data_IF_746250857436
#
_entry.id   IF_746250857436
#
_cell.length_a   1.000
_cell.length_b   1.000
_cell.length_c   1.000
_cell.angle_alpha   90.00
_cell.angle_beta   90.00
_cell.angle_gamma   90.00
#
_symmetry.space_group_name_H-M   'P 1'
#
loop_
_entity.id
_entity.type
_entity.pdbx_description
1 polymer ?
#
# COMPACT_ATOMS: atom_id res chain seq x y z
N UNK A 1 -6.12 12.38 9.00
CA UNK A 1 -5.20 11.28 8.98
C UNK A 1 -4.16 11.58 9.74
N UNK A 2 -3.70 10.16 10.41
CA UNK A 2 -2.58 10.17 11.20
C UNK A 2 -1.34 9.39 10.58
N UNK A 3 -0.21 10.51 11.15
CA UNK A 3 1.21 10.06 10.94
C UNK A 3 2.20 10.11 11.42
N UNK A 4 2.84 9.45 11.14
CA UNK A 4 4.26 9.23 11.88
C UNK A 4 5.47 9.81 11.32
N UNK A 5 6.40 10.77 11.82
CA UNK A 5 7.54 11.22 11.10
C UNK A 5 8.52 10.92 11.96
N UNK A 6 9.47 10.35 11.25
CA UNK A 6 10.70 10.14 11.10
C UNK A 6 12.09 10.96 10.59
N UNK A 7 12.90 11.36 11.28
CA UNK A 7 13.90 12.14 10.73
C UNK A 7 13.21 13.73 10.73
N UNK A 8 14.31 14.98 10.32
CA UNK A 8 13.84 16.32 10.80
C UNK A 8 14.50 17.00 9.71
N UNK A 9 15.42 16.53 8.37
CA UNK A 9 15.82 17.34 7.11
C UNK A 9 15.87 16.44 5.84
N UNK A 10 16.35 16.70 4.75
CA UNK A 10 16.75 16.56 3.57
C UNK A 10 15.48 16.08 2.99
N UNK A 11 15.18 15.17 1.67
CA UNK A 11 14.58 14.52 0.76
C UNK A 11 13.23 14.37 1.36
N UNK A 12 11.99 14.68 1.31
CA UNK A 12 10.53 13.58 2.07
C UNK A 12 10.74 12.89 1.47
N UNK A 13 10.33 11.51 2.05
CA UNK A 13 9.70 10.22 1.66
C UNK A 13 8.09 9.86 2.25
N UNK A 14 7.27 9.05 1.01
CA UNK A 14 5.77 9.57 1.89
C UNK A 14 5.93 7.65 1.99
N UNK A 15 5.09 6.92 2.80
CA UNK A 15 5.22 5.31 3.26
C UNK A 15 3.64 5.35 3.09
N UNK A 16 3.08 4.93 1.85
CA UNK A 16 1.67 4.27 2.05
C UNK A 16 1.47 2.81 2.27
N UNK A 17 1.08 2.58 3.22
CA UNK A 17 0.75 1.26 3.49
C UNK A 17 -0.55 0.33 2.50
N UNK A 18 -0.51 -0.76 2.62
CA UNK A 18 -1.84 -1.84 1.93
C UNK A 18 -3.28 -2.11 2.85
N UNK A 19 -3.95 -2.67 1.73
CA UNK A 19 -5.44 -3.13 2.34
C UNK A 19 -5.29 -3.90 3.72
N UNK A 20 -5.62 -3.78 5.08
CA UNK A 20 -5.50 -4.27 6.25
C UNK A 20 -4.81 -4.10 6.95
N UNK A 21 -3.50 -3.36 6.40
CA UNK A 21 -2.10 -2.79 6.92
C UNK A 21 -2.20 -1.76 7.92
N UNK A 22 -1.12 -0.59 8.02
CA UNK A 22 -1.23 0.46 8.44
C UNK A 22 0.21 1.13 8.64
N UNK A 23 0.28 2.27 9.19
CA UNK A 23 1.80 3.06 9.14
C UNK A 23 2.78 2.32 10.04
N UNK A 24 2.38 0.98 10.96
CA UNK A 24 3.30 0.50 11.64
C UNK A 24 3.95 -0.45 10.72
N UNK A 25 2.97 -0.55 9.60
CA UNK A 25 4.04 -1.39 8.21
C UNK A 25 5.87 -1.03 8.23
N UNK A 26 5.65 0.34 8.43
CA UNK A 26 7.18 0.94 8.14
C UNK A 26 8.14 0.99 9.44
N UNK A 27 7.69 0.41 10.20
CA UNK A 27 8.54 0.51 11.94
C UNK A 27 9.98 0.23 11.51
N UNK A 28 10.45 -0.71 10.88
CA UNK A 28 11.93 -1.23 10.71
C UNK A 28 12.59 -0.56 9.02
N UNK A 29 11.65 0.65 8.32
CA UNK A 29 11.81 0.77 7.43
C UNK A 29 12.21 2.48 7.45
N UNK A 30 11.07 3.19 8.08
CA UNK A 30 11.37 4.85 8.30
C UNK A 30 12.35 5.26 9.13
N UNK A 31 12.89 4.53 10.04
CA UNK A 31 14.26 4.75 10.87
C UNK A 31 15.57 4.96 9.82
N UNK A 32 15.08 4.01 9.12
CA UNK A 32 16.49 4.01 8.50
C UNK A 32 17.03 5.10 7.19
N UNK A 33 15.75 5.66 6.29
CA UNK A 33 15.73 6.72 5.61
C UNK A 33 15.67 7.85 6.74
N UNK A 34 15.20 7.89 8.30
CA UNK A 34 16.11 9.05 8.61
C UNK A 34 17.77 9.20 8.87
N UNK A 35 17.71 7.96 9.13
CA UNK A 35 19.44 7.83 8.99
C UNK A 35 20.50 8.37 7.63
N UNK A 36 19.46 8.34 6.42
CA UNK A 36 19.77 8.68 5.05
C UNK A 36 19.86 9.96 5.02
N UNK A 37 19.36 10.95 6.26
CA UNK A 37 19.29 11.90 5.84
C UNK A 37 17.51 12.18 5.18
N UNK A 38 16.74 11.39 5.05
CA UNK A 38 15.47 11.86 4.83
C UNK A 38 14.46 12.29 5.54
N UNK A 39 13.48 12.72 5.52
CA UNK A 39 12.21 12.99 6.11
C UNK A 39 11.17 11.93 5.86
N UNK A 40 11.24 10.55 6.63
CA UNK A 40 9.97 9.71 6.46
C UNK A 40 8.70 10.04 6.83
N UNK A 41 7.66 9.72 6.27
CA UNK A 41 6.27 10.15 6.56
C UNK A 41 5.52 8.85 6.68
N UNK A 42 5.16 8.07 7.67
CA UNK A 42 4.76 7.14 7.52
C UNK A 42 3.11 7.46 7.72
N UNK A 43 2.29 7.01 6.78
CA UNK A 43 0.28 7.23 6.93
C UNK A 43 -0.12 6.40 7.36
N UNK A 44 -1.18 6.47 8.11
CA UNK A 44 -2.25 5.56 8.07
C UNK A 44 -3.37 6.15 6.89
N UNK A 45 -3.70 5.16 6.28
CA UNK A 45 -4.96 6.20 5.13
C UNK A 45 -5.48 6.11 6.04
N UNK A 46 -6.69 7.40 5.33
CA UNK A 46 -7.92 7.30 5.93
C UNK A 46 -8.86 6.09 6.30
N UNK A 47 -8.98 5.69 7.40
CA UNK A 47 -10.15 4.71 7.68
C UNK A 47 -9.21 3.84 8.40
N UNK A 48 -7.99 4.04 7.72
CA UNK A 48 -7.26 2.87 8.40
C UNK A 48 -6.59 3.66 9.67
N UNK A 49 -5.70 2.01 10.63
CA UNK A 49 -4.72 2.40 11.89
C UNK A 49 -5.47 3.38 12.88
N UNK A 50 -4.77 4.63 13.11
CA UNK A 50 -5.10 5.59 13.89
C UNK A 50 -6.00 6.32 13.32
N UNK A 51 -6.09 6.34 12.20
CA UNK A 51 -6.69 7.67 11.35
C UNK A 51 -8.58 7.69 11.77
N UNK A 52 -9.03 8.92 11.16
CA UNK A 52 -10.58 8.93 11.88
C UNK A 52 -10.93 8.04 10.78
N UNK A 53 -12.38 7.05 11.11
CA UNK A 53 -13.14 6.09 10.51
C UNK A 53 -14.32 6.53 10.52
N UNK A 54 -15.03 7.95 9.66
CA UNK A 54 -16.34 7.98 10.19
C UNK A 54 -17.17 6.94 8.80
N UNK A 55 -17.83 6.51 9.05
CA UNK A 55 -18.87 5.61 8.10
C UNK A 55 -19.53 5.78 6.82
N UNK A 56 -19.79 7.67 6.72
CA UNK A 56 -19.84 8.14 5.53
C UNK A 56 -18.90 8.57 4.92
N UNK A 57 -17.45 8.66 5.44
CA UNK A 57 -16.34 9.32 4.38
C UNK A 57 -16.42 8.00 3.07
N UNK A 58 -15.51 8.52 1.98
CA UNK A 58 -15.13 8.15 0.53
C UNK A 58 -14.09 7.19 1.10
N UNK A 59 -13.56 6.33 0.81
CA UNK A 59 -12.33 5.71 1.19
C UNK A 59 -11.98 4.92 -0.35
N UNK A 60 -12.35 5.49 -1.14
CA UNK A 60 -12.34 4.62 -3.20
C UNK A 60 -10.84 5.25 -2.78
N UNK A 61 -9.61 4.72 -3.78
CA UNK A 61 -8.37 5.25 -4.20
C UNK A 61 -8.24 6.26 -4.39
N UNK A 62 -8.99 6.97 -5.52
CA UNK A 62 -9.31 8.11 -5.69
C UNK A 62 -9.43 9.43 -4.92
N UNK A 63 -10.01 9.11 -3.70
CA UNK A 63 -10.48 9.83 -2.24
C UNK A 63 -8.84 9.89 -1.60
N UNK A 64 -8.66 8.57 -1.36
CA UNK A 64 -7.60 8.47 -0.66
C UNK A 64 -5.85 9.21 -1.04
N UNK A 65 -5.92 9.50 -2.40
CA UNK A 65 -4.94 9.88 -3.01
C UNK A 65 -5.11 12.03 -2.61
N UNK A 66 -6.72 12.19 -2.76
CA UNK A 66 -6.75 13.86 -2.37
C UNK A 66 -6.79 13.58 -0.63
N UNK A 67 -6.82 12.90 0.10
CA UNK A 67 -6.45 12.61 0.94
C UNK A 67 -4.67 13.00 1.56
N UNK A 68 -3.87 12.11 0.60
CA UNK A 68 -2.43 12.20 0.87
C UNK A 68 -2.34 13.44 0.62
N UNK A 69 -2.67 14.33 -0.56
CA UNK A 69 -2.40 15.73 -1.00
C UNK A 69 -2.73 16.69 -0.33
N UNK A 70 -3.93 16.47 0.98
CA UNK A 70 -4.16 17.56 2.18
C UNK A 70 -2.88 17.37 2.75
N UNK A 71 -2.77 15.68 3.14
CA UNK A 71 -1.63 15.50 4.25
C UNK A 71 -0.06 16.04 4.04
N UNK A 72 -0.11 16.28 2.73
CA UNK A 72 1.10 16.95 2.16
C UNK A 72 1.25 17.96 2.72
N UNK A 73 0.32 18.89 2.40
CA UNK A 73 0.06 20.49 2.43
C UNK A 73 0.33 20.53 3.68
N UNK A 74 -0.82 20.08 4.85
CA UNK A 74 -0.91 19.99 5.84
C UNK A 74 0.53 20.02 6.84
N UNK A 75 1.82 19.03 6.34
CA UNK A 75 3.08 18.73 6.65
C UNK A 75 3.97 19.59 5.96
N UNK A 76 3.78 20.78 4.83
CA UNK A 76 4.28 21.32 4.27
C UNK A 76 5.45 21.21 4.02
N UNK A 77 4.81 19.80 2.60
CA UNK A 77 5.73 19.17 2.20
C UNK A 77 4.90 19.34 1.05
N UNK A 78 5.87 19.85 -0.15
CA UNK A 78 5.99 20.53 -1.34
C UNK A 78 5.97 19.08 -2.58
N UNK A 79 6.54 18.30 -2.20
CA UNK A 79 6.71 17.38 -3.08
C UNK A 79 7.60 15.88 -1.92
N UNK A 80 7.19 14.79 -2.38
CA UNK A 80 8.05 13.43 -2.20
C UNK A 80 8.61 12.65 -2.54
N UNK A 81 9.29 11.76 -2.53
CA UNK A 81 9.38 10.22 -3.11
C UNK A 81 8.03 9.52 -2.26
N UNK A 82 7.73 8.34 -3.06
CA UNK A 82 5.91 8.19 -2.69
C UNK A 82 6.29 6.27 -2.74
N UNK A 83 6.16 5.89 -1.73
CA UNK A 83 6.54 4.58 -1.53
C UNK A 83 5.23 3.82 -1.23
N UNK A 84 4.63 2.85 -2.16
CA UNK A 84 3.48 2.23 -2.06
C UNK A 84 3.51 1.12 -1.96
N UNK A 85 2.61 -0.32 -0.93
CA UNK A 85 2.39 -1.22 -1.14
C UNK A 85 0.99 -1.85 -1.42
N UNK A 86 0.52 -2.62 -1.97
CA UNK A 86 -0.45 -3.29 -2.56
C UNK A 86 -1.52 -1.94 -2.92
N UNK A 87 -2.93 -2.01 -2.09
CA UNK A 87 -3.51 -0.34 -2.10
C UNK A 87 -2.44 0.76 -1.99
N UNK A 88 -2.15 1.18 -1.34
CA UNK A 88 -0.79 1.71 -0.97
C UNK A 88 -0.27 2.07 -2.67
N UNK A 89 0.45 1.47 -3.48
CA UNK A 89 0.79 1.77 -4.49
C UNK A 89 -0.34 2.03 -5.94
N UNK A 90 -1.65 1.50 -5.72
CA UNK A 90 -2.35 1.99 -6.55
C UNK A 90 -2.42 3.32 -6.15
N UNK A 91 -2.91 4.19 -4.88
CA UNK A 91 -3.57 5.26 -4.35
C UNK A 91 -1.80 6.27 -4.91
N UNK A 92 -0.99 5.65 -4.81
CA UNK A 92 0.49 6.45 -4.80
C UNK A 92 0.45 6.34 -6.45
N UNK A 93 0.26 5.80 -7.20
CA UNK A 93 -0.14 5.78 -8.81
C UNK A 93 -1.38 7.08 -9.42
N UNK A 94 -2.46 6.88 -8.72
CA UNK A 94 -3.61 7.69 -8.92
C UNK A 94 -2.98 9.04 -8.53
N UNK A 95 -2.02 9.33 -7.40
CA UNK A 95 -1.54 10.18 -7.00
C UNK A 95 -0.43 11.28 -8.10
N UNK A 96 0.44 10.40 -8.77
CA UNK A 96 1.16 10.89 -9.54
C UNK A 96 0.49 11.13 -10.58
N UNK A 97 -0.62 10.49 -11.00
CA UNK A 97 -1.46 10.48 -12.45
C UNK A 97 -1.92 12.51 -12.10
N UNK A 98 -2.84 12.82 -11.29
CA UNK A 98 -4.02 13.78 -10.33
C UNK A 98 -2.62 14.57 -10.09
N UNK A 99 -1.75 14.51 -9.78
CA UNK A 99 -0.74 15.43 -8.64
C UNK A 99 0.24 15.22 -8.99
N UNK A 100 1.00 15.73 -10.28
CA UNK A 100 2.63 14.92 -10.78
C UNK A 100 3.34 15.99 -9.96
N UNK A 101 2.98 17.24 -9.40
CA UNK A 101 3.83 18.27 -8.94
C UNK A 101 4.29 17.92 -7.18
N UNK A 102 3.37 17.14 -6.87
CA UNK A 102 3.67 16.50 -5.86
C UNK A 102 4.64 15.13 -5.77
N UNK A 103 4.52 14.31 -6.69
CA UNK A 103 5.63 12.96 -6.68
C UNK A 103 6.52 13.02 -7.21
N UNK A 104 7.48 12.43 -6.61
CA UNK A 104 9.17 13.32 -7.04
C UNK A 104 9.46 11.77 -7.91
N UNK A 105 9.40 10.52 -7.02
CA UNK A 105 9.44 9.69 -7.90
C UNK A 105 8.24 8.54 -7.26
N UNK A 106 8.36 7.29 -7.30
CA UNK A 106 7.34 6.36 -7.04
C UNK A 106 7.97 4.98 -7.00
N UNK A 107 8.07 4.59 -5.46
CA UNK A 107 8.50 2.72 -5.32
C UNK A 107 7.27 1.82 -5.00
N UNK A 108 6.80 1.03 -6.07
CA UNK A 108 5.72 0.88 -6.34
C UNK A 108 5.59 -0.79 -5.65
N UNK A 109 5.65 -1.30 -4.32
CA UNK A 109 5.77 -2.51 -3.63
C UNK A 109 4.55 -3.24 -4.22
N UNK A 110 4.45 -4.59 -4.81
CA UNK A 110 3.36 -5.19 -5.29
C UNK A 110 1.82 -4.49 -5.75
N UNK A 111 2.09 -3.98 -6.72
CA UNK A 111 1.20 -2.93 -6.98
C UNK A 111 -0.18 -3.67 -7.55
N UNK A 112 -1.55 -3.24 -6.88
CA UNK A 112 -2.50 -3.55 -7.66
C UNK A 112 -3.11 -3.08 -8.93
N UNK A 113 -3.44 -3.80 -9.64
CA UNK A 113 -3.96 -2.71 -11.26
C UNK A 113 -4.17 -3.64 -11.89
N UNK A 114 -5.60 -3.10 -12.86
CA UNK A 114 -6.19 -3.83 -13.72
C UNK A 114 -7.58 -4.68 -12.90
N UNK A 115 -7.27 -6.37 -13.97
CA UNK A 115 -7.97 -6.83 -13.26
C UNK A 115 -7.82 -7.10 -11.74
N UNK A 116 -6.78 -7.64 -11.18
CA UNK A 116 -5.91 -7.39 -9.78
C UNK A 116 -6.75 -5.94 -8.96
N UNK A 117 -7.36 -5.11 -9.28
CA UNK A 117 -8.27 -4.53 -8.93
C UNK A 117 -9.69 -4.31 -8.11
N UNK A 118 -10.34 -4.63 -7.01
CA UNK A 118 -9.57 -5.21 -5.61
C UNK A 118 -8.70 -6.62 -5.82
N UNK A 119 -7.71 -6.71 -5.25
CA UNK A 119 -7.27 -8.06 -5.02
C UNK A 119 -8.44 -8.91 -4.40
N UNK A 120 -7.87 -10.18 -5.03
CA UNK A 120 -8.64 -11.26 -4.66
C UNK A 120 -9.45 -11.56 -2.95
N UNK A 121 -8.36 -11.21 -2.11
CA UNK A 121 -8.64 -11.18 -1.01
C UNK A 121 -9.56 -10.17 -1.05
N UNK A 122 -9.62 -8.90 -1.00
CA UNK A 122 -10.73 -7.82 -1.12
C UNK A 122 -12.01 -8.17 -2.37
N UNK A 123 -11.89 -9.08 -3.63
CA UNK A 123 -13.39 -9.26 -3.98
C UNK A 123 -14.35 -10.55 -2.86
N UNK A 124 -13.64 -10.91 -2.68
CA UNK A 124 -13.78 -12.62 -1.76
C UNK A 124 -14.62 -11.47 -0.67
N UNK A 125 -13.98 -10.58 0.02
CA UNK A 125 -14.70 -9.78 0.69
C UNK A 125 -15.67 -9.44 0.43
N UNK A 126 -16.03 -8.80 -0.35
CA UNK A 126 -17.16 -7.80 -1.21
C UNK A 126 -18.32 -9.09 -1.56
N UNK A 127 -17.61 -9.93 -1.77
CA UNK A 127 -18.98 -11.60 -2.24
C UNK A 127 -19.13 -11.92 -1.24
N UNK A 128 -18.79 -12.24 -0.50
CA UNK A 128 -19.19 -13.14 0.88
C UNK A 128 -19.35 -12.70 1.76
N UNK A 129 -19.95 -11.30 2.07
CA UNK A 129 -20.47 -10.60 2.96
C UNK A 129 -21.53 -11.05 3.83
N UNK A 130 -22.53 -11.55 3.03
CA UNK A 130 -23.86 -12.31 3.97
C UNK A 130 -23.04 -13.44 4.57
N UNK A 131 -22.09 -14.26 4.20
CA UNK A 131 -21.85 -15.61 5.13
C UNK A 131 -20.65 -15.09 6.09
N UNK A 132 -20.03 -14.44 5.90
CA UNK A 132 -19.34 -13.80 7.23
C UNK A 132 -19.86 -13.18 8.19
N UNK A 133 -20.63 -12.21 7.91
CA UNK A 133 -21.71 -11.04 8.71
C UNK A 133 -22.36 -12.24 9.72
N UNK A 134 -23.33 -13.29 9.05
CA UNK A 134 -23.88 -14.31 9.46
C UNK A 134 -23.51 -15.62 10.28
N UNK A 135 -21.86 -16.05 9.97
CA UNK A 135 -20.79 -16.35 11.19
C UNK A 135 -19.93 -15.50 12.37
N UNK A 136 -19.93 -14.48 12.31
CA UNK A 136 -19.78 -13.47 12.82
C UNK A 136 -20.37 -12.45 13.89
N UNK A 137 -22.02 -12.46 13.66
CA UNK A 137 -22.83 -12.36 14.21
C UNK A 137 -23.00 -12.61 15.16
N UNK A 138 -22.66 -13.68 15.47
CA UNK A 138 -22.53 -14.94 16.77
C UNK A 138 -21.30 -14.70 17.89
N UNK A 139 -20.24 -13.99 17.43
CA UNK A 139 -18.83 -14.15 17.93
C UNK A 139 -18.01 -12.47 18.62
N UNK A 140 -17.94 -12.46 19.77
CA UNK A 140 -17.29 -11.34 20.23
C UNK A 140 -15.77 -11.09 19.36
N UNK A 141 -15.57 -12.01 18.41
CA UNK A 141 -14.15 -12.02 17.76
C UNK A 141 -14.04 -10.68 16.30
N UNK A 142 -15.53 -10.31 16.22
CA UNK A 142 -15.02 -8.86 14.89
C UNK A 142 -14.46 -10.28 13.28
N UNK A 143 -13.80 -8.90 12.96
CA UNK A 143 -13.25 -9.77 11.38
C UNK A 143 -11.70 -10.01 11.72
N UNK A 144 -11.44 -10.46 12.96
CA UNK A 144 -10.19 -11.12 13.32
C UNK A 144 -9.33 -11.97 12.58
N UNK A 145 -10.66 -13.39 12.82
CA UNK A 145 -10.03 -14.84 11.98
C UNK A 145 -10.06 -14.47 10.35
N UNK A 146 -10.83 -13.90 9.71
CA UNK A 146 -10.39 -13.31 8.16
C UNK A 146 -9.08 -12.73 8.01
N UNK A 147 -8.98 -11.24 9.14
CA UNK A 147 -7.94 -10.69 8.74
C UNK A 147 -6.47 -11.36 9.00
N UNK A 148 -6.47 -12.03 9.83
CA UNK A 148 -5.56 -13.68 10.10
C UNK A 148 -4.89 -14.09 9.13
N UNK A 149 -6.20 -14.80 8.61
CA UNK A 149 -6.03 -15.69 7.36
C UNK A 149 -5.35 -14.75 6.27
N UNK A 150 -5.55 -13.74 5.95
CA UNK A 150 -5.22 -12.53 4.80
C UNK A 150 -4.07 -12.35 4.83
N UNK A 151 -3.05 -11.62 6.39
CA UNK A 151 -2.00 -11.10 6.50
C UNK A 151 -1.40 -12.38 6.83
N UNK A 152 -1.44 -13.55 7.37
CA UNK A 152 -0.66 -14.83 7.39
C UNK A 152 -0.19 -15.38 5.92
N UNK A 153 -1.23 -15.06 4.80
CA UNK A 153 -1.50 -15.32 3.14
C UNK A 153 -0.37 -14.52 2.49
N UNK A 154 -0.43 -12.76 2.90
CA UNK A 154 0.11 -12.09 2.30
C UNK A 154 1.72 -12.18 2.20
N UNK A 155 2.18 -13.19 3.13
CA UNK A 155 3.54 -12.97 3.17
C UNK A 155 4.24 -14.51 2.86
N UNK A 156 5.27 -14.97 2.16
CA UNK A 156 5.48 -16.32 1.49
C UNK A 156 5.90 -17.82 2.47
N UNK A 157 6.67 -16.82 3.88
CA UNK A 157 7.01 -17.78 5.07
C UNK A 157 5.63 -17.30 6.15
N UNK A 158 5.41 -18.08 6.64
CA UNK A 158 4.53 -17.58 7.69
C UNK A 158 4.85 -17.23 8.97
N UNK A 159 6.56 -17.61 9.15
CA UNK A 159 6.95 -17.04 10.36
C UNK A 159 7.33 -15.65 10.37
N UNK A 160 7.11 -15.01 9.05
CA UNK A 160 7.07 -13.25 8.81
C UNK A 160 6.22 -13.31 9.52
N UNK A 161 5.10 -13.67 9.57
CA UNK A 161 3.71 -12.99 10.28
C UNK A 161 3.17 -13.73 11.65
N UNK A 162 4.73 -13.88 12.41
CA UNK A 162 3.68 -14.30 14.43
C UNK A 162 2.57 -13.85 14.69
N UNK A 163 1.99 -14.49 15.46
CA UNK A 163 0.72 -14.13 15.84
C UNK A 163 0.55 -12.78 16.63
N UNK A 164 2.06 -12.46 17.29
CA UNK A 164 1.78 -11.36 17.64
C UNK A 164 1.88 -9.99 16.78
N UNK A 165 2.28 -10.16 15.70
CA UNK A 165 2.23 -9.23 14.84
C UNK A 165 0.75 -8.96 14.11
N UNK A 166 0.09 -9.95 13.51
CA UNK A 166 -0.87 -10.51 13.28
C UNK A 166 -1.72 -9.91 14.34
N UNK A 167 -1.27 -9.65 15.61
CA UNK A 167 -2.51 -9.45 16.64
C UNK A 167 -2.46 -8.01 16.74
N UNK A 168 -1.24 -7.08 16.33
CA UNK A 168 -1.15 -6.04 16.04
C UNK A 168 -2.05 -4.84 15.06
N UNK A 169 -1.96 -5.77 13.88
CA UNK A 169 -2.77 -5.41 12.20
C UNK A 169 -4.14 -5.27 12.84
N UNK A 170 -4.54 -6.45 13.17
CA UNK A 170 -6.10 -6.83 13.97
C UNK A 170 -6.79 -5.80 14.56
N UNK A 171 -5.56 -5.17 15.43
CA UNK A 171 -6.72 -4.46 16.81
C UNK A 171 -7.50 -3.14 16.38
N UNK A 172 -7.45 -2.94 14.87
CA UNK A 172 -8.56 -2.16 14.80
C UNK A 172 -9.61 -2.52 14.48
N UNK A 173 -9.96 -3.91 14.15
CA UNK A 173 -10.81 -4.72 12.94
C UNK A 173 -11.26 -5.23 14.42
N UNK A 174 -11.14 -5.66 15.34
CA UNK A 174 -11.96 -5.64 16.60
C UNK A 174 -13.13 -5.73 16.50
N UNK A 175 -14.45 -6.61 17.45
CA UNK A 175 -15.75 -6.64 17.35
C UNK A 175 -16.74 -5.93 16.17
N UNK A 176 -17.56 -5.85 16.63
CA UNK A 176 -18.18 -6.04 15.21
C UNK A 176 -18.18 -4.24 14.75
N UNK A 177 -18.07 -3.64 14.85
CA UNK A 177 -18.08 -2.18 14.41
C UNK A 177 -16.72 -2.34 13.50
N UNK A 178 -16.30 -3.36 13.99
CA UNK A 178 -14.26 -3.12 13.41
C UNK A 178 -14.68 -3.83 11.77
N UNK A 179 -15.67 -5.00 12.20
CA UNK A 179 -15.73 -6.24 11.12
C UNK A 179 -16.64 -5.28 9.69
N UNK A 180 -17.80 -4.32 9.98
CA UNK A 180 -18.75 -3.31 9.30
C UNK A 180 -17.82 -2.64 8.91
N UNK A 181 -16.71 -1.85 9.44
CA UNK A 181 -15.67 -0.84 8.69
C UNK A 181 -15.10 -1.48 7.62
N UNK A 182 -14.44 -2.61 8.02
CA UNK A 182 -13.19 -3.48 7.12
C UNK A 182 -14.21 -4.05 5.70
N UNK A 183 -15.60 -4.28 5.72
CA UNK A 183 -16.08 -4.01 4.79
C UNK A 183 -16.62 -2.74 4.17
N UNK A 184 -16.87 -1.78 4.80
CA UNK A 184 -17.00 -0.44 4.13
C UNK A 184 -15.41 -0.47 3.09
N UNK A 185 -14.13 -0.67 4.08
CA UNK A 185 -13.34 -0.20 2.83
C UNK A 185 -12.83 -1.13 2.21
N UNK A 186 -13.72 -2.88 2.48
CA UNK A 186 -13.21 -3.33 1.03
C UNK A 186 -14.03 -3.26 0.14
N UNK A 187 -15.65 -2.86 0.34
CA UNK A 187 -16.08 -2.12 -0.94
C UNK A 187 -15.88 -0.81 -1.69
N UNK A 188 -15.11 0.47 -0.85
CA UNK A 188 -14.78 0.90 -1.42
C UNK A 188 -13.34 1.02 -2.45
N UNK A 189 -13.14 -0.24 -2.64
CA UNK A 189 -11.81 -0.09 -3.67
C UNK A 189 -12.50 -0.56 -5.25
N UNK A 190 -12.55 -0.02 -6.28
CA UNK A 190 -12.84 -0.73 -7.72
C UNK A 190 -11.66 0.24 -8.41
N UNK A 191 -11.33 -0.63 -9.23
CA UNK A 191 -11.14 -0.23 -10.75
C UNK A 191 -11.26 0.85 -11.54
N UNK A 192 -12.45 1.15 -11.40
CA UNK A 192 -12.99 2.78 -12.27
C UNK A 192 -11.63 3.69 -12.11
N UNK A 193 -11.37 3.69 -10.90
CA UNK A 193 -10.10 4.82 -10.34
C UNK A 193 -8.82 4.79 -10.58
N UNK A 194 -8.58 3.78 -11.37
CA UNK A 194 -7.56 3.75 -11.83
C UNK A 194 -7.17 3.54 -13.76
N UNK A 195 -8.48 3.09 -14.00
CA UNK A 195 -9.10 2.87 -15.71
C UNK A 195 -9.02 4.67 -16.66
N UNK A 196 -8.96 5.39 -15.34
CA UNK A 196 -8.87 7.14 -16.14
C UNK A 196 -7.50 7.40 -16.20
N UNK A 197 -6.55 6.70 -15.86
CA UNK A 197 -4.71 7.10 -15.41
C UNK A 197 -4.18 6.63 -17.01
N UNK A 198 -3.93 7.75 -18.20
CA UNK A 198 -2.88 7.65 -19.19
C UNK A 198 -1.40 6.69 -18.04
N UNK A 199 -1.22 5.99 -18.43
CA UNK A 199 -0.09 5.51 -17.96
C UNK A 199 1.43 5.95 -18.15
N UNK A 200 0.98 5.95 -20.04
CA UNK A 200 2.02 6.69 -20.67
C UNK A 200 2.57 8.05 -20.23
N UNK A 201 1.76 8.79 -19.58
CA UNK A 201 1.81 10.11 -19.08
C UNK A 201 2.67 10.22 -17.92
N UNK A 202 3.18 9.18 -17.43
CA UNK A 202 3.36 8.89 -16.21
C UNK A 202 4.83 9.56 -16.38
N UNK A 203 5.45 10.83 -15.66
CA UNK A 203 6.96 10.97 -16.16
C UNK A 203 7.75 11.06 -14.83
N UNK A 204 7.18 10.50 -13.53
CA UNK A 204 7.92 10.34 -12.41
C UNK A 204 9.00 8.94 -12.87
N UNK A 205 10.26 8.92 -12.60
CA UNK A 205 10.77 8.09 -12.10
C UNK A 205 10.11 6.72 -11.13
N UNK A 206 10.04 6.08 -11.89
CA UNK A 206 8.72 4.48 -11.11
C UNK A 206 10.31 3.07 -11.22
N UNK A 207 9.65 2.33 -10.00
CA UNK A 207 10.65 1.65 -9.37
C UNK A 207 9.00 0.82 -9.17
N UNK A 208 9.09 -0.92 -9.58
CA UNK A 208 8.21 -1.43 -9.38
C UNK A 208 9.16 -2.77 -8.77
N UNK A 209 8.91 -3.01 -7.65
CA UNK A 209 9.52 -4.17 -6.44
C UNK A 209 8.54 -5.34 -6.26
N UNK A 210 8.43 -6.59 -7.19
CA UNK A 210 7.44 -7.37 -7.15
C UNK A 210 8.25 -8.87 -6.75
N UNK A 211 7.73 -8.80 -5.29
CA UNK A 211 7.80 -10.54 -4.35
C UNK A 211 6.42 -11.23 -5.16
N UNK A 212 7.33 -12.21 -5.79
CA UNK A 212 6.45 -13.32 -6.52
C UNK A 212 5.97 -13.97 -6.14
N UNK A 213 5.81 -14.11 -4.65
CA UNK A 213 5.37 -15.09 -4.04
C UNK A 213 3.43 -14.19 -3.42
N UNK A 214 3.47 -13.33 -4.34
CA UNK A 214 2.00 -12.27 -3.56
C UNK A 214 0.43 -13.82 -4.50
N UNK A 215 0.38 -14.22 -3.35
CA UNK A 215 -1.34 -15.18 -4.10
C UNK A 215 -2.43 -14.22 -4.81
N UNK A 216 -2.39 -13.21 -4.05
CA UNK A 216 -3.42 -12.33 -4.84
C UNK A 216 -3.12 -11.61 -6.19
N UNK A 217 -2.21 -11.40 -6.34
CA UNK A 217 -1.98 -10.95 -7.99
C UNK A 217 -1.85 -11.91 -8.56
N UNK A 218 -3.48 -12.70 -8.89
CA UNK A 218 -3.42 -14.15 -9.26
C UNK A 218 -3.77 -13.73 -11.05
N UNK A 219 -4.16 -12.52 -11.28
CA UNK A 219 -4.53 -12.31 -12.71
C UNK A 219 -3.55 -12.48 -13.93
N UNK A 220 -3.61 -13.01 -14.63
CA UNK A 220 -2.24 -12.79 -15.67
C UNK A 220 -3.06 -12.59 -17.34
N UNK A 221 -2.48 -10.89 -17.32
CA UNK A 221 -3.23 -10.51 -18.58
C UNK A 221 -1.80 -10.68 -19.56
N UNK A 222 -2.41 -12.03 -20.95
CA UNK A 222 -1.12 -11.89 -22.04
C UNK A 222 -0.08 -12.46 -21.12
N UNK A 223 -0.26 -13.61 -19.94
CA UNK A 223 0.58 -14.34 -18.86
C UNK A 223 1.70 -13.43 -18.23
N UNK A 224 1.34 -12.20 -17.69
CA UNK A 224 1.59 -11.50 -16.87
C UNK A 224 1.38 -11.11 -15.76
N UNK A 225 1.68 -10.57 -15.10
CA UNK A 225 0.74 -10.04 -13.35
C UNK A 225 1.21 -9.07 -13.64
N UNK A 226 0.20 -7.79 -12.58
CA UNK A 226 -0.25 -6.56 -12.62
C UNK A 226 1.34 -5.90 -12.86
N UNK A 227 2.18 -6.25 -11.66
CA UNK A 227 3.39 -5.26 -11.76
C UNK A 227 4.68 -5.44 -12.84
N UNK A 228 4.05 -6.70 -13.64
CA UNK A 228 4.88 -6.68 -14.78
C UNK A 228 4.30 -5.60 -16.27
N UNK A 229 2.79 -5.57 -16.50
CA UNK A 229 2.53 -4.54 -17.33
C UNK A 229 2.69 -3.25 -17.22
N UNK A 230 1.90 -2.90 -16.18
CA UNK A 230 2.45 -1.27 -15.02
C UNK A 230 4.16 -1.47 -15.80
N UNK A 231 5.28 -2.51 -15.48
CA UNK A 231 6.51 -2.28 -15.35
C UNK A 231 7.14 -1.58 -16.95
N UNK A 232 5.73 -2.02 -18.20
CA UNK A 232 5.66 -2.02 -19.67
C UNK A 232 5.32 -0.84 -20.02
N UNK A 233 4.31 -0.24 -19.41
CA UNK A 233 3.51 0.34 -19.65
C UNK A 233 4.00 1.97 -19.46
N UNK A 234 4.74 1.92 -17.90
CA UNK A 234 5.30 3.05 -17.36
C UNK A 234 6.27 3.68 -18.18
N UNK A 235 6.71 4.76 -18.98
CA UNK A 235 7.52 5.19 -19.63
C UNK A 235 9.23 4.62 -18.45
N UNK A 236 9.89 4.21 -18.75
CA UNK A 236 11.31 4.44 -17.83
C UNK A 236 11.21 3.91 -16.41
N UNK A 237 10.29 2.86 -16.34
CA UNK A 237 9.70 2.27 -15.10
C UNK A 237 11.17 0.98 -15.12
N UNK A 238 11.39 1.19 -13.86
CA UNK A 238 12.49 -0.57 -13.19
C UNK A 238 11.55 -1.23 -12.41
N UNK A 239 11.78 -2.61 -12.84
CA UNK A 239 11.40 -3.97 -12.37
C UNK A 239 12.00 -4.88 -11.86
N UNK A 240 12.19 -4.48 -10.55
CA UNK A 240 12.94 -5.63 -9.90
C UNK A 240 12.16 -6.65 -9.31
N UNK A 241 12.70 -8.01 -9.75
CA UNK A 241 11.49 -9.03 -9.17
C UNK A 241 12.43 -9.80 -7.54
N UNK A 242 11.67 -10.18 -6.69
CA UNK A 242 12.07 -11.00 -5.15
C UNK A 242 11.12 -12.09 -5.20
N UNK A 243 11.95 -13.52 -5.60
CA UNK A 243 11.67 -14.84 -6.19
C UNK A 243 10.89 -15.85 -4.83
N UNK A 244 11.39 -15.17 -3.88
CA UNK A 244 11.30 -15.62 -2.74
C UNK A 244 10.32 -14.95 -1.38
N UNK A 245 10.06 -13.93 -1.75
CA UNK A 245 9.21 -13.01 -1.10
C UNK A 245 7.05 -12.61 -1.40
N UNK A 246 6.64 -11.98 -0.60
CA UNK A 246 5.27 -12.05 -0.72
C UNK A 246 4.53 -10.98 -1.25
N UNK A 247 3.40 -10.86 -0.92
CA UNK A 247 3.14 -9.25 -0.76
C UNK A 247 3.69 -7.91 0.63
N UNK A 248 3.88 -8.53 1.51
CA UNK A 248 4.85 -7.74 2.27
C UNK A 248 5.88 -7.28 2.61
N UNK A 249 6.69 -7.41 1.21
CA UNK A 249 8.28 -7.17 1.24
C UNK A 249 8.58 -6.14 2.34
N UNK A 250 8.22 -4.99 3.20
CA UNK A 250 8.09 -4.69 4.36
C UNK A 250 8.39 -5.44 5.49
N UNK A 251 7.38 -6.17 5.64
CA UNK A 251 7.93 -7.41 6.75
C UNK A 251 8.90 -8.58 6.24
N UNK A 252 8.52 -9.10 5.34
CA UNK A 252 9.96 -9.98 4.46
C UNK A 252 11.21 -9.90 4.20
N UNK A 253 11.35 -8.75 3.84
CA UNK A 253 12.49 -8.31 3.12
C UNK A 253 12.94 -7.04 3.56
N UNK A 254 12.89 -6.46 4.79
CA UNK A 254 12.84 -4.55 5.14
C UNK A 254 14.25 -4.08 4.69
N UNK A 255 15.49 -4.81 4.78
CA UNK A 255 16.42 -4.37 4.13
C UNK A 255 17.12 -3.91 2.64
N UNK A 256 16.04 -5.61 2.05
CA UNK A 256 16.03 -5.23 0.28
C UNK A 256 15.71 -4.14 -0.11
N UNK A 257 14.25 -3.91 0.34
CA UNK A 257 13.75 -2.76 0.36
C UNK A 257 14.29 -1.26 0.19
N UNK A 258 14.66 -1.26 2.08
CA UNK A 258 15.42 0.23 1.99
C UNK A 258 16.34 0.50 1.09
N UNK A 259 17.23 -0.81 0.70
CA UNK A 259 18.52 -0.69 -0.19
C UNK A 259 17.92 -0.14 -1.43
N UNK A 260 17.19 -1.20 -2.45
CA UNK A 260 16.39 -0.84 -3.89
C UNK A 260 15.99 0.92 -3.97
N UNK A 261 15.19 1.48 -2.30
CA UNK A 261 14.71 2.38 -2.37
C UNK A 261 15.99 3.82 -2.35
N UNK A 262 16.71 3.63 -1.42
CA UNK A 262 17.77 4.64 -1.31
C UNK A 262 18.76 4.78 -2.74
N UNK A 263 18.84 3.35 -3.45
CA UNK A 263 19.64 3.43 -4.61
C UNK A 263 19.36 4.11 -5.91
N UNK A 264 17.62 3.94 -5.48
CA UNK A 264 16.78 4.29 -6.62
C UNK A 264 16.81 6.39 -6.40
N UNK A 265 16.77 5.98 -5.28
CA UNK A 265 16.86 7.90 -4.64
C UNK A 265 18.12 8.58 -5.45
N UNK A 266 19.33 7.73 -5.18
CA UNK A 266 20.72 8.27 -5.74
C UNK A 266 21.15 8.31 -7.36
N UNK A 267 20.49 7.31 -7.64
CA UNK A 267 20.53 7.46 -9.01
C UNK A 267 19.78 8.19 -10.02
N UNK A 268 19.36 9.12 -9.60
CA UNK A 268 18.55 9.96 -10.31
C UNK A 268 18.92 11.68 -10.41
N UNK A 269 20.26 11.94 -10.08
CA UNK A 269 21.19 13.50 -10.58
C UNK A 269 21.88 13.03 -11.92
N UNK A 270 21.53 13.20 -13.01
CA UNK A 270 22.17 13.32 -14.02
C UNK A 270 23.05 14.43 -13.79
N UNK A 271 24.51 13.88 -13.51
CA UNK A 271 25.97 13.98 -13.65
C UNK A 271 26.34 15.22 -14.80
N UNK A 272 26.02 16.51 -14.19
CA UNK A 272 26.46 17.95 -15.46
C UNK A 272 28.11 17.84 -15.42
#
# INVERSE_FOLDING_TARGET
MHVERYGHGGAAVLLVHGFGTCSFLWRNIAPEFALANRTAFAVDLFGYGESDRPFDADFSIAAQAEYLDRALTALRVARAAVVGVDLGAAIALRLAATRPERVERMILVNPIAYDDVPADDVKDLQKNTGRYALRISRGILGAAPLMRDLLTQSVAEPEHMPDKLVARYLAPYVGSEGLNHLLILARSIDAEDLDEIELTQIDQPTLIVFGEQDHFLTQRTRGKAAPERLAEEIPGCRLVRLPAVGRLVPEESPETLINLVLDFDGASAPRS
#
